data_IF_709278336854
#
_entry.id   IF_709278336854
#
_cell.length_a   1.000
_cell.length_b   1.000
_cell.length_c   1.000
_cell.angle_alpha   90.00
_cell.angle_beta   90.00
_cell.angle_gamma   90.00
#
_symmetry.space_group_name_H-M   'P 1'
#
loop_
_entity.id
_entity.type
_entity.pdbx_description
1 polymer ?
#
# COMPACT_ATOMS: atom_id res chain seq x y z
N UNK A 1 3.81 -19.16 -10.92
CA UNK A 1 3.74 -17.59 -11.75
C UNK A 1 5.36 -17.22 -12.23
N UNK A 2 6.31 -17.41 -12.98
CA UNK A 2 7.71 -17.36 -13.18
C UNK A 2 8.52 -15.44 -13.09
N UNK A 3 9.13 -15.24 -11.87
CA UNK A 3 9.47 -13.99 -12.09
C UNK A 3 10.56 -13.42 -12.62
N UNK A 4 10.01 -12.72 -14.14
CA UNK A 4 10.60 -12.19 -14.92
C UNK A 4 11.44 -11.27 -15.04
N UNK A 5 11.39 -10.74 -13.54
CA UNK A 5 12.23 -9.76 -13.39
C UNK A 5 14.07 -10.22 -13.09
N UNK A 6 13.84 -11.58 -13.22
CA UNK A 6 14.80 -12.01 -12.57
C UNK A 6 15.57 -12.35 -13.83
N UNK A 7 15.35 -12.44 -14.96
CA UNK A 7 15.83 -12.12 -16.34
C UNK A 7 16.07 -10.61 -17.23
N UNK A 8 16.12 -9.70 -16.17
CA UNK A 8 16.11 -8.32 -16.54
C UNK A 8 17.85 -8.47 -16.90
N UNK A 9 18.25 -8.41 -17.94
CA UNK A 9 20.10 -7.66 -18.47
C UNK A 9 20.83 -7.21 -17.79
N UNK A 10 19.73 -5.59 -16.84
CA UNK A 10 20.56 -4.36 -16.30
C UNK A 10 19.77 -4.60 -14.57
N UNK A 11 21.37 -4.62 -13.83
CA UNK A 11 20.89 -4.21 -12.60
C UNK A 11 20.27 -2.91 -12.19
N UNK A 12 19.01 -2.76 -10.96
CA UNK A 12 18.68 -1.69 -10.78
C UNK A 12 18.66 -1.76 -9.43
N UNK A 13 19.41 -0.47 -8.80
CA UNK A 13 19.28 -0.40 -7.16
C UNK A 13 17.38 -0.60 -6.79
N UNK A 14 16.82 -0.17 -7.87
CA UNK A 14 15.18 -0.54 -7.16
C UNK A 14 14.23 -0.05 -8.00
N UNK A 15 13.48 -0.82 -8.14
CA UNK A 15 11.84 -1.24 -9.34
C UNK A 15 10.90 -0.57 -8.69
N UNK A 16 10.57 0.18 -9.40
CA UNK A 16 8.68 0.93 -8.69
C UNK A 16 7.80 0.31 -10.20
N UNK A 17 6.70 -0.59 -9.33
CA UNK A 17 5.69 -0.99 -10.10
C UNK A 17 4.62 0.08 -10.34
N UNK A 18 3.84 0.92 -11.07
CA UNK A 18 2.88 1.26 -10.76
C UNK A 18 1.16 0.39 -11.24
N UNK A 19 0.39 0.80 -10.72
CA UNK A 19 -0.32 -0.55 -11.08
C UNK A 19 -1.71 0.04 -11.29
N UNK A 20 -2.24 -0.50 -11.93
CA UNK A 20 -4.38 0.29 -11.83
C UNK A 20 -4.68 0.23 -10.29
N UNK A 21 -5.80 0.77 -10.14
CA UNK A 21 -6.65 0.77 -9.29
C UNK A 21 -7.34 -0.37 -9.02
N UNK A 22 -7.16 -2.11 -9.02
CA UNK A 22 -7.91 -2.98 -9.16
C UNK A 22 -7.71 -4.22 -8.95
N UNK A 23 -8.13 -5.04 -8.08
CA UNK A 23 -7.96 -5.84 -7.62
C UNK A 23 -7.59 -6.67 -8.60
N UNK A 24 -7.18 -7.26 -9.85
CA UNK A 24 -6.82 -7.95 -11.33
C UNK A 24 -5.71 -8.83 -10.86
N UNK A 25 -5.41 -9.36 -12.47
CA UNK A 25 -4.57 -10.54 -12.38
C UNK A 25 -2.80 -9.20 -12.42
N UNK A 26 -2.53 -8.20 -12.79
CA UNK A 26 -2.15 -7.18 -13.06
C UNK A 26 -1.28 -6.50 -11.61
N UNK A 27 -2.56 -6.23 -10.75
CA UNK A 27 -1.91 -6.55 -9.44
C UNK A 27 -1.54 -7.18 -8.40
N UNK A 28 -2.08 -8.62 -8.97
CA UNK A 28 -1.35 -9.96 -8.24
C UNK A 28 0.35 -10.38 -8.61
N UNK A 29 -0.02 -10.16 -10.00
CA UNK A 29 1.50 -10.40 -10.61
C UNK A 29 2.64 -9.11 -9.90
N UNK A 30 2.36 -7.42 -9.28
CA UNK A 30 3.00 -7.15 -9.05
C UNK A 30 3.33 -7.35 -7.35
N UNK A 31 2.19 -7.58 -7.03
CA UNK A 31 2.29 -8.03 -5.64
C UNK A 31 3.26 -9.08 -5.84
N UNK A 32 3.18 -10.16 -6.40
CA UNK A 32 4.36 -12.02 -6.56
C UNK A 32 5.55 -11.26 -6.28
N UNK A 33 5.80 -10.49 -6.62
CA UNK A 33 7.54 -9.93 -7.72
C UNK A 33 7.95 -8.77 -6.88
N UNK A 34 7.06 -8.00 -5.75
CA UNK A 34 7.66 -6.87 -5.18
C UNK A 34 8.01 -7.17 -3.47
N UNK A 35 8.95 -6.57 -3.05
CA UNK A 35 9.35 -6.99 -1.55
C UNK A 35 8.39 -5.90 -0.73
N UNK A 36 8.21 -4.37 -1.26
CA UNK A 36 6.81 -4.09 -0.26
C UNK A 36 6.24 -3.41 -1.02
N UNK A 37 4.90 -3.22 -0.56
CA UNK A 37 3.97 -1.89 -1.34
C UNK A 37 3.96 -0.59 -0.42
N UNK A 38 3.23 0.48 -1.34
CA UNK A 38 2.77 1.93 -0.79
C UNK A 38 1.86 2.05 -1.32
N UNK A 39 0.74 2.35 -0.71
CA UNK A 39 -0.46 2.67 -0.93
C UNK A 39 -0.91 3.83 -0.52
N UNK A 40 -1.07 4.89 -1.63
CA UNK A 40 -1.82 6.27 -1.45
C UNK A 40 -3.19 5.93 -1.53
N UNK A 41 -3.83 6.35 0.05
CA UNK A 41 -5.26 6.23 0.24
C UNK A 41 -5.51 8.20 0.79
N UNK A 42 -6.62 8.48 0.55
CA UNK A 42 -7.73 9.38 0.84
C UNK A 42 -8.43 9.20 2.27
N UNK A 43 -8.14 10.08 3.35
CA UNK A 43 -9.16 10.10 4.53
C UNK A 43 -10.59 9.81 4.17
N UNK A 44 -11.26 9.11 3.56
CA UNK A 44 -12.49 8.83 3.20
C UNK A 44 -13.32 7.82 4.24
N UNK A 45 -14.68 7.95 3.62
CA UNK A 45 -15.42 6.68 4.69
C UNK A 45 -14.89 5.37 4.20
N UNK A 46 -14.53 5.38 3.06
CA UNK A 46 -14.38 3.48 2.66
C UNK A 46 -12.69 3.06 2.68
N UNK A 47 -12.15 3.87 3.53
CA UNK A 47 -10.87 3.85 3.10
C UNK A 47 -9.83 2.80 3.73
N UNK A 48 -10.78 1.81 4.89
CA UNK A 48 -10.55 0.76 6.01
C UNK A 48 -10.85 -0.24 5.59
N UNK A 49 -12.23 0.13 5.08
CA UNK A 49 -12.59 -1.28 4.03
C UNK A 49 -12.05 -1.36 2.72
N UNK A 50 -11.58 -0.48 1.95
CA UNK A 50 -10.67 -0.61 0.89
C UNK A 50 -8.62 -1.37 1.21
N UNK A 51 -8.60 -0.76 2.44
CA UNK A 51 -7.44 -1.41 2.85
C UNK A 51 -7.27 -3.41 2.81
N UNK A 52 -8.41 -3.37 3.84
CA UNK A 52 -8.96 -4.92 4.55
C UNK A 52 -9.22 -5.83 2.85
N UNK A 53 -9.92 -5.21 2.29
CA UNK A 53 -9.94 -5.65 0.92
C UNK A 53 -8.84 -5.93 -0.07
N UNK A 54 -7.55 -5.46 -0.08
CA UNK A 54 -6.25 -5.55 -0.43
C UNK A 54 -5.29 -6.55 0.47
N UNK A 55 -5.47 -6.41 1.71
CA UNK A 55 -5.13 -7.39 2.79
C UNK A 55 -5.53 -9.08 2.87
N UNK A 56 -6.53 -8.81 2.57
CA UNK A 56 -7.52 -10.09 2.23
C UNK A 56 -7.05 -10.59 0.64
N UNK A 57 -6.97 -9.74 -0.02
CA UNK A 57 -6.14 -10.44 -1.74
C UNK A 57 -5.00 -11.00 -1.60
N UNK A 58 -4.23 -10.07 -0.28
CA UNK A 58 -2.95 -10.32 -0.56
C UNK A 58 -2.87 -11.71 0.58
N UNK A 59 -3.17 -11.95 1.31
CA UNK A 59 -3.69 -13.59 2.33
C UNK A 59 -3.93 -14.72 0.91
N UNK A 60 -5.19 -14.04 0.05
CA UNK A 60 -5.80 -15.02 -0.75
C UNK A 60 -4.35 -15.87 -1.66
N UNK A 61 -3.24 -14.59 -2.10
CA UNK A 61 -1.96 -15.45 -2.46
C UNK A 61 -1.05 -15.63 -1.64
N UNK A 62 -1.61 -16.10 -0.26
CA UNK A 62 -0.32 -16.52 0.75
C UNK A 62 0.96 -15.25 0.52
N UNK A 63 0.64 -14.18 0.26
CA UNK A 63 2.22 -12.97 0.14
C UNK A 63 2.04 -12.41 1.39
N UNK A 64 2.95 -11.95 2.20
CA UNK A 64 3.47 -11.63 3.65
C UNK A 64 4.14 -10.19 2.89
N UNK A 65 3.97 -8.88 2.84
CA UNK A 65 5.26 -8.11 2.35
C UNK A 65 4.67 -7.16 3.20
N UNK A 66 5.42 -6.11 3.57
CA UNK A 66 5.20 -4.81 4.72
C UNK A 66 4.44 -4.09 3.30
N UNK A 67 3.42 -3.28 4.04
CA UNK A 67 2.59 -2.50 3.47
C UNK A 67 2.80 -1.09 4.14
N UNK A 68 3.12 -0.11 3.33
CA UNK A 68 3.55 1.60 3.69
C UNK A 68 1.73 2.10 3.47
N UNK A 69 1.74 2.82 4.04
CA UNK A 69 0.54 3.52 4.22
C UNK A 69 1.19 5.25 3.47
N UNK A 70 0.15 6.08 2.79
CA UNK A 70 0.86 7.34 2.32
C UNK A 70 -0.57 8.07 2.30
N UNK A 71 -1.54 9.02 3.40
CA UNK A 71 -2.28 9.70 3.74
C UNK A 71 -2.27 10.75 2.67
N UNK A 72 -2.90 10.48 1.32
CA UNK A 72 -2.62 11.90 0.33
C UNK A 72 -4.09 12.75 0.77
N UNK A 73 -3.84 13.84 -0.24
CA UNK A 73 -4.75 14.96 -0.21
C UNK A 73 -5.40 15.55 1.40
N UNK A 74 -4.50 15.33 2.38
CA UNK A 74 -4.69 15.70 3.41
C UNK A 74 -5.30 16.90 4.04
N UNK A 75 -6.19 16.91 4.90
CA UNK A 75 -7.14 18.09 5.11
C UNK A 75 -6.96 17.69 6.99
N UNK A 76 -6.46 19.33 7.28
CA UNK A 76 -6.97 19.25 9.11
C UNK A 76 -8.27 19.25 9.30
N UNK A 77 -8.84 18.26 9.46
CA UNK A 77 -10.40 17.74 9.95
C UNK A 77 -10.46 16.50 10.62
N UNK A 78 -11.83 16.52 11.28
CA UNK A 78 -11.67 15.31 12.31
C UNK A 78 -11.74 13.65 11.33
N UNK A 79 -12.01 13.85 10.02
CA UNK A 79 -12.16 12.65 9.33
C UNK A 79 -10.61 12.23 9.12
N UNK A 80 -9.67 13.34 8.60
CA UNK A 80 -8.16 12.50 8.40
C UNK A 80 -8.01 12.38 9.94
N UNK A 81 -8.34 12.81 10.90
CA UNK A 81 -7.15 12.37 12.30
C UNK A 81 -8.16 10.62 12.44
N UNK A 82 -9.26 10.77 12.13
CA UNK A 82 -10.21 9.51 12.62
C UNK A 82 -8.90 8.12 12.40
N UNK A 83 -9.15 8.65 10.22
CA UNK A 83 -8.61 7.73 10.25
C UNK A 83 -6.67 7.30 10.25
N UNK A 84 -6.25 8.08 10.72
CA UNK A 84 -4.99 8.55 10.75
C UNK A 84 -5.05 7.30 12.38
N UNK A 85 -5.62 7.69 13.24
CA UNK A 85 -5.79 7.41 14.75
C UNK A 85 -5.98 5.50 14.28
N UNK A 86 -6.98 5.09 13.51
CA UNK A 86 -7.75 3.68 13.39
C UNK A 86 -6.19 3.14 12.48
N UNK A 87 -5.34 3.60 11.23
CA UNK A 87 -4.43 3.20 10.46
C UNK A 87 -3.31 3.19 11.83
N UNK A 88 -2.86 3.79 12.83
CA UNK A 88 -1.82 4.01 13.58
C UNK A 88 -2.00 2.54 14.64
N UNK A 89 -3.53 2.66 15.17
CA UNK A 89 -3.64 1.33 15.77
C UNK A 89 -3.31 -0.12 14.81
N UNK A 90 -3.28 -0.43 13.91
CA UNK A 90 -3.04 -1.43 12.98
C UNK A 90 -1.18 -1.39 13.33
N UNK A 91 -0.76 -2.58 13.50
CA UNK A 91 0.64 -3.19 14.23
C UNK A 91 1.08 -3.08 12.35
N UNK A 92 2.43 -2.47 11.96
CA UNK A 92 2.93 -3.00 11.35
C UNK A 92 3.17 -1.11 9.95
N UNK A 93 2.37 -0.01 10.30
CA UNK A 93 2.19 1.00 9.89
C UNK A 93 3.78 2.19 10.06
N UNK A 94 4.15 2.35 9.28
CA UNK A 94 4.94 3.33 9.58
C UNK A 94 4.20 5.21 8.93
N UNK A 95 4.22 5.69 9.87
CA UNK A 95 3.67 7.02 9.58
C UNK A 95 4.43 8.27 9.32
N UNK A 96 4.69 7.93 7.63
CA UNK A 96 5.15 9.05 7.03
C UNK A 96 4.25 10.42 6.34
N UNK A 97 3.28 10.66 7.33
CA UNK A 97 2.99 11.95 7.32
C UNK A 97 3.97 13.42 7.64
N UNK A 98 4.22 13.72 6.00
CA UNK A 98 5.07 14.87 6.42
C UNK A 98 5.38 15.54 8.03
N UNK A 99 5.84 15.99 8.67
CA UNK A 99 5.77 15.90 10.05
C UNK A 99 5.09 17.69 9.81
N UNK A 100 4.54 18.28 9.79
CA UNK A 100 3.47 19.61 9.51
C UNK A 100 2.57 19.55 11.34
N UNK A 101 3.93 20.18 12.11
CA UNK A 101 3.65 20.13 13.80
C UNK A 101 2.01 21.09 13.89
N UNK A 102 1.06 20.26 14.41
CA UNK A 102 -0.19 20.53 14.81
C UNK A 102 -0.42 22.06 14.81
#
# INVERSE_FOLDING_TARGET
MQNNLEFLKRKYHYVIIDTNPSLDYTLSNALMTSNCIIVPMTAEKWAVESLELLEFHMNNLKIKIPIFLIITRFKKNNTHKQLLQHVESKAGFWDLSMNGKI
#
